data_IF_057516334774
#
_entry.id   IF_057516334774
#
_cell.length_a   1.000
_cell.length_b   1.000
_cell.length_c   1.000
_cell.angle_alpha   90.00
_cell.angle_beta   90.00
_cell.angle_gamma   90.00
#
_symmetry.space_group_name_H-M   'P 1'
#
loop_
_entity.id
_entity.type
_entity.pdbx_description
1 polymer ?
#
# COMPACT_ATOMS: atom_id res chain seq x y z
N UNK A 1 27.04 -7.62 1.61
CA UNK A 1 25.72 -6.89 1.64
C UNK A 1 25.05 -7.27 0.29
N UNK A 2 24.15 -8.25 0.92
CA UNK A 2 22.86 -8.85 -0.38
C UNK A 2 22.41 -7.26 -0.40
N UNK A 3 22.00 -6.63 -1.28
CA UNK A 3 21.48 -5.54 -1.69
C UNK A 3 20.21 -6.19 -2.90
N UNK A 4 19.12 -6.50 -1.82
CA UNK A 4 17.88 -6.63 -2.78
C UNK A 4 17.86 -6.13 -4.52
N UNK A 5 17.75 -6.70 -5.41
CA UNK A 5 17.32 -6.22 -6.60
C UNK A 5 15.80 -5.53 -6.51
N UNK A 6 16.46 -4.19 -7.19
CA UNK A 6 15.14 -3.37 -7.49
C UNK A 6 13.81 -3.44 -7.82
N UNK A 7 14.41 -4.36 -8.95
CA UNK A 7 12.99 -5.38 -9.36
C UNK A 7 12.34 -6.25 -8.73
N UNK A 8 13.07 -6.76 -8.20
CA UNK A 8 12.52 -8.44 -7.07
C UNK A 8 11.67 -7.50 -5.72
N UNK A 9 12.33 -5.91 -5.32
CA UNK A 9 11.74 -5.67 -4.11
C UNK A 9 10.14 -5.09 -5.01
N UNK A 10 10.11 -4.61 -5.88
CA UNK A 10 8.94 -3.99 -6.80
C UNK A 10 7.97 -4.85 -6.57
N UNK A 11 8.18 -6.18 -7.25
CA UNK A 11 7.94 -7.58 -7.38
C UNK A 11 7.50 -8.70 -5.95
N UNK A 12 8.14 -8.30 -5.10
CA UNK A 12 7.38 -8.41 -3.57
C UNK A 12 6.41 -7.61 -2.90
N UNK A 13 6.58 -6.33 -3.16
CA UNK A 13 5.54 -5.28 -2.44
C UNK A 13 4.38 -5.46 -3.37
N UNK A 14 4.14 -6.03 -4.34
CA UNK A 14 3.15 -5.59 -5.58
C UNK A 14 2.83 -6.99 -5.49
N UNK A 15 3.13 -8.06 -4.98
CA UNK A 15 2.28 -9.47 -5.01
C UNK A 15 1.40 -9.18 -3.44
N UNK A 16 2.05 -8.51 -2.54
CA UNK A 16 1.62 -8.35 -1.01
C UNK A 16 0.65 -7.82 -1.37
N UNK A 17 0.53 -6.95 -2.04
CA UNK A 17 -0.99 -5.94 -2.33
C UNK A 17 -2.10 -6.59 -2.96
N UNK A 18 -1.48 -7.16 -3.50
CA UNK A 18 -2.32 -7.73 -4.70
C UNK A 18 -3.60 -9.17 -4.18
N UNK A 19 -2.46 -9.82 -3.15
CA UNK A 19 -2.57 -10.73 -2.09
C UNK A 19 -3.91 -9.99 -1.40
N UNK A 20 -3.16 -9.01 -0.71
CA UNK A 20 -4.47 -8.37 0.39
C UNK A 20 -5.48 -7.55 -0.23
N UNK A 21 -5.46 -7.32 -1.40
CA UNK A 21 -6.55 -6.57 -2.41
C UNK A 21 -7.52 -7.55 -2.85
N UNK A 22 -6.79 -9.19 -3.11
CA UNK A 22 -7.83 -10.38 -3.34
C UNK A 22 -8.62 -10.40 -2.39
N UNK A 23 -7.80 -10.47 -0.82
CA UNK A 23 -8.34 -11.37 0.02
C UNK A 23 -9.92 -10.22 0.90
N UNK A 24 -9.69 -8.81 0.49
CA UNK A 24 -10.35 -7.67 1.08
C UNK A 24 -11.68 -7.68 0.19
N UNK A 25 -11.62 -8.47 -1.23
CA UNK A 25 -12.54 -8.12 -1.93
C UNK A 25 -13.18 -9.29 -2.11
N UNK A 26 -12.77 -10.51 -1.77
CA UNK A 26 -13.61 -11.35 -0.88
C UNK A 26 -14.45 -11.33 0.35
N UNK A 27 -14.21 -10.84 1.24
CA UNK A 27 -14.36 -10.59 2.81
C UNK A 27 -15.58 -9.28 2.47
N UNK A 28 -15.09 -8.66 1.74
CA UNK A 28 -15.63 -7.06 2.34
C UNK A 28 -16.55 -6.85 0.63
N UNK A 29 -16.68 -7.50 -0.03
CA UNK A 29 -17.36 -7.28 -1.46
C UNK A 29 -17.96 -8.71 -1.81
N UNK A 30 -17.63 -10.16 -1.37
CA UNK A 30 -18.20 -11.27 -1.31
C UNK A 30 -17.50 -11.03 -2.94
N UNK A 31 -16.78 -10.57 -3.48
CA UNK A 31 -15.90 -10.56 -4.89
C UNK A 31 -14.96 -11.14 -4.86
N UNK A 32 -15.02 -12.98 -5.28
CA UNK A 32 -13.81 -13.66 -5.48
C UNK A 32 -13.59 -13.62 -6.72
N UNK A 33 -12.38 -13.73 -6.63
CA UNK A 33 -11.68 -14.07 -8.13
C UNK A 33 -10.77 -15.60 -8.08
N UNK A 34 -10.78 -16.48 -9.19
CA UNK A 34 -9.53 -17.05 -9.31
C UNK A 34 -8.25 -16.93 -9.02
N UNK A 35 -7.18 -17.73 -9.08
CA UNK A 35 -6.18 -17.50 -9.43
C UNK A 35 -5.78 -16.63 -10.31
N UNK A 36 -6.27 -17.20 -11.78
CA UNK A 36 -6.06 -16.48 -12.71
C UNK A 36 -6.85 -14.92 -12.80
N UNK A 37 -7.57 -14.51 -12.60
CA UNK A 37 -7.82 -13.29 -12.39
C UNK A 37 -6.84 -12.50 -11.57
N UNK A 38 -6.98 -12.94 -10.04
CA UNK A 38 -5.64 -12.63 -9.09
C UNK A 38 -4.03 -12.34 -9.95
N UNK A 39 -3.91 -13.32 -10.48
CA UNK A 39 -2.40 -12.78 -11.43
C UNK A 39 -2.46 -12.12 -12.61
N UNK A 40 -3.98 -11.91 -13.16
CA UNK A 40 -3.97 -10.75 -14.49
C UNK A 40 -4.09 -9.77 -13.39
N UNK A 41 -4.33 -9.13 -12.44
CA UNK A 41 -4.40 -7.97 -11.96
C UNK A 41 -3.03 -8.42 -11.09
N UNK A 42 -2.28 -8.82 -10.88
CA UNK A 42 -0.79 -8.47 -10.62
C UNK A 42 -0.14 -8.39 -11.69
N UNK A 43 -0.49 -8.35 -13.08
CA UNK A 43 0.15 -7.97 -14.14
C UNK A 43 -0.43 -6.45 -14.74
N UNK A 44 0.77 -5.52 -14.66
CA UNK A 44 0.44 -4.24 -14.52
C UNK A 44 -0.40 -3.85 -16.29
N UNK A 45 -0.88 -4.59 -16.79
CA UNK A 45 -1.53 -4.25 -17.78
C UNK A 45 -2.86 -4.76 -17.88
N UNK A 46 -3.38 -5.08 -16.28
CA UNK A 46 -5.15 -5.11 -16.17
C UNK A 46 -5.67 -4.72 -15.30
N UNK A 47 -4.79 -4.38 -14.27
CA UNK A 47 -5.45 -3.52 -13.44
C UNK A 47 -5.57 -1.88 -14.13
N UNK A 48 -7.03 -1.07 -13.51
CA UNK A 48 -6.92 -0.20 -13.97
C UNK A 48 -6.83 0.93 -12.95
N UNK A 49 -4.92 0.62 -13.18
CA UNK A 49 -4.14 1.33 -11.61
C UNK A 49 -3.73 2.67 -12.85
N UNK A 50 -4.50 3.60 -12.52
CA UNK A 50 -4.09 4.94 -13.53
C UNK A 50 -2.89 5.26 -12.26
N UNK A 51 -1.57 5.25 -13.49
CA UNK A 51 -0.29 6.01 -13.05
C UNK A 51 -0.28 7.24 -12.52
N UNK A 52 -0.43 7.69 -11.57
CA UNK A 52 -0.12 9.09 -11.16
C UNK A 52 0.83 10.31 -12.11
N UNK A 53 0.47 11.43 -12.27
CA UNK A 53 0.93 12.04 -12.99
C UNK A 53 2.59 12.39 -12.81
N UNK A 54 3.01 13.02 -14.16
CA UNK A 54 4.62 12.59 -13.67
C UNK A 54 4.61 13.86 -12.56
N UNK A 55 5.30 13.79 -11.87
CA UNK A 55 6.07 14.54 -10.56
C UNK A 55 4.86 14.90 -9.46
N UNK A 56 4.12 13.53 -9.25
CA UNK A 56 3.10 13.77 -8.17
C UNK A 56 3.31 11.99 -7.54
N UNK A 57 3.66 12.27 -6.28
CA UNK A 57 3.96 10.40 -5.49
C UNK A 57 2.37 10.20 -5.31
N UNK A 58 2.31 8.85 -5.34
CA UNK A 58 1.07 8.72 -4.38
C UNK A 58 1.11 7.65 -3.68
N UNK A 59 1.07 8.68 -2.07
CA UNK A 59 0.98 7.49 -0.93
C UNK A 59 -0.43 6.78 -0.74
N UNK A 60 -0.12 5.51 -0.68
CA UNK A 60 -0.47 4.38 -0.11
C UNK A 60 -0.42 4.05 1.17
N UNK A 61 -1.77 4.20 2.01
CA UNK A 61 -2.18 3.75 3.31
C UNK A 61 -3.15 2.77 3.66
N UNK A 62 -2.89 2.02 4.40
CA UNK A 62 -3.50 0.85 4.75
C UNK A 62 -3.38 0.73 6.82
N UNK A 63 -4.28 0.17 7.37
CA UNK A 63 -4.35 -0.02 8.88
C UNK A 63 -4.57 -1.31 9.15
N UNK A 64 -4.16 -2.16 9.77
CA UNK A 64 -4.50 -3.75 10.22
C UNK A 64 -4.92 -3.56 11.52
N UNK A 65 -6.12 -4.23 12.18
CA UNK A 65 -6.70 -4.59 13.66
C UNK A 65 -6.57 -5.90 13.92
N UNK A 66 -6.14 -6.15 14.85
CA UNK A 66 -5.82 -7.76 15.24
C UNK A 66 -6.45 -7.77 17.23
N UNK A 67 -6.44 -8.77 17.55
CA UNK A 67 -6.52 -8.74 18.95
C UNK A 67 -5.68 -8.53 19.90
N UNK A 68 -4.24 -8.50 19.28
CA UNK A 68 -3.25 -8.07 19.52
C UNK A 68 -2.48 -6.60 19.41
N UNK A 69 -2.88 -5.93 18.58
CA UNK A 69 -2.75 -4.56 18.01
C UNK A 69 -3.30 -4.38 17.07
N UNK A 70 -2.43 -2.88 16.76
CA UNK A 70 -2.69 -1.84 15.31
C UNK A 70 -1.83 -1.89 14.70
N UNK A 71 -1.88 -2.35 13.31
CA UNK A 71 -0.81 -1.96 12.74
C UNK A 71 -1.01 -1.28 11.37
N UNK A 72 0.41 -0.27 10.90
CA UNK A 72 -0.43 0.73 9.75
C UNK A 72 1.07 0.39 8.79
N UNK A 73 0.54 0.56 7.41
CA UNK A 73 1.65 0.59 6.06
C UNK A 73 1.60 1.37 5.62
N UNK A 74 2.54 2.14 4.61
CA UNK A 74 2.88 3.36 4.10
C UNK A 74 3.53 3.04 3.22
N UNK A 75 3.40 3.35 1.76
CA UNK A 75 3.65 3.10 0.88
C UNK A 75 3.93 4.38 -0.64
N UNK A 76 5.18 5.73 -0.09
CA UNK A 76 5.47 6.57 -1.02
C UNK A 76 5.93 6.10 -2.12
N UNK A 77 5.35 5.94 -3.36
CA UNK A 77 5.90 5.68 -4.86
C UNK A 77 5.49 6.60 -5.91
N UNK A 78 6.54 6.77 -6.91
CA UNK A 78 6.02 8.32 -8.01
C UNK A 78 5.14 7.12 -8.79
N UNK A 79 5.41 8.01 -10.33
CA UNK A 79 5.02 7.53 -11.31
C UNK A 79 5.00 6.27 -12.25
N UNK A 80 6.91 6.28 -12.00
CA UNK A 80 7.41 5.36 -12.71
C UNK A 80 7.63 4.19 -12.01
N UNK A 81 6.29 3.62 -10.77
CA UNK A 81 6.19 2.82 -9.83
C UNK A 81 7.47 2.71 -8.86
N UNK A 82 8.15 3.62 -9.17
CA UNK A 82 9.41 3.64 -7.84
C UNK A 82 8.98 3.79 -6.09
N UNK A 83 9.57 3.08 -5.38
CA UNK A 83 9.35 3.48 -4.11
C UNK A 83 10.12 4.39 -3.74
N UNK A 84 9.85 5.49 -3.75
CA UNK A 84 10.72 6.56 -2.73
C UNK A 84 10.47 5.85 -1.03
N UNK A 85 10.11 5.97 -0.53
CA UNK A 85 9.99 5.42 0.99
C UNK A 85 8.89 4.65 1.51
N UNK A 86 8.96 3.99 2.35
CA UNK A 86 8.18 3.21 3.24
C UNK A 86 7.69 3.27 4.58
N UNK A 87 6.78 3.19 5.01
CA UNK A 87 6.82 2.95 6.40
C UNK A 87 5.69 1.98 7.40
N UNK A 88 6.22 1.30 8.09
CA UNK A 88 5.58 0.21 8.72
C UNK A 88 5.68 0.80 10.88
N UNK A 89 4.15 0.28 11.31
CA UNK A 89 4.47 0.55 12.25
C UNK A 89 3.24 -0.31 13.27
N UNK A 90 3.51 -0.48 14.56
CA UNK A 90 3.21 -1.23 15.27
C UNK A 90 2.70 -0.98 16.74
N UNK A 91 1.38 -0.62 17.43
CA UNK A 91 0.80 -0.64 18.64
C UNK A 91 0.25 -1.66 19.29
N UNK A 92 0.42 -1.99 20.75
CA UNK A 92 -0.23 -2.97 21.38
C UNK A 92 -1.39 -2.38 21.84
N UNK A 93 -2.19 -1.00 21.23
CA UNK A 93 -3.41 -1.04 21.67
C UNK A 93 -4.05 -1.46 20.52
N UNK A 94 -5.57 -1.71 20.77
CA UNK A 94 -6.26 -1.86 19.68
C UNK A 94 -7.37 -0.66 19.73
N UNK A 95 -7.62 0.03 18.49
CA UNK A 95 -8.09 0.92 18.38
C UNK A 95 -9.57 0.79 16.60
N UNK A 96 -10.29 1.49 17.28
CA UNK A 96 -11.34 1.04 15.86
C UNK A 96 -11.09 1.07 14.48
N UNK A 97 -11.34 0.56 13.73
CA UNK A 97 -10.94 0.53 12.02
C UNK A 97 -11.24 2.03 12.03
N UNK A 98 -11.85 3.41 11.95
CA UNK A 98 -11.90 4.28 11.64
C UNK A 98 -10.70 5.41 12.54
N UNK A 99 -10.61 5.19 13.55
CA UNK A 99 -8.66 5.80 14.13
C UNK A 99 -7.97 5.56 13.58
N UNK A 100 -7.82 4.05 13.19
CA UNK A 100 -6.47 2.83 12.83
C UNK A 100 -6.32 4.05 11.30
N UNK A 101 -7.36 3.86 10.35
CA UNK A 101 -7.25 4.65 8.92
C UNK A 101 -6.85 6.12 9.36
N UNK A 102 -7.40 6.65 9.98
CA UNK A 102 -6.87 8.20 10.58
C UNK A 102 -5.45 8.57 11.24
N UNK A 103 -5.11 7.60 12.23
CA UNK A 103 -3.76 7.39 12.16
C UNK A 103 -2.81 6.97 11.26
N UNK A 104 -3.16 5.92 10.45
CA UNK A 104 -2.17 5.76 9.32
C UNK A 104 -2.20 7.04 8.08
N UNK A 105 -3.27 7.42 8.07
CA UNK A 105 -3.36 9.03 7.46
C UNK A 105 -2.52 10.21 7.50
N UNK A 106 -2.40 9.97 9.26
CA UNK A 106 -1.71 10.96 9.36
C UNK A 106 -0.35 10.81 9.51
N UNK A 107 0.47 9.59 9.51
CA UNK A 107 1.26 9.13 9.47
C UNK A 107 2.00 9.23 8.20
N UNK A 108 0.88 8.86 6.96
CA UNK A 108 1.33 9.50 5.52
C UNK A 108 1.51 10.85 5.20
N UNK A 109 0.81 11.63 6.05
CA UNK A 109 1.05 13.21 5.58
C UNK A 109 2.09 13.31 6.20
N UNK A 110 2.69 12.69 7.10
CA UNK A 110 3.81 13.26 7.78
C UNK A 110 5.20 12.21 7.03
N UNK A 111 5.16 11.32 6.74
CA UNK A 111 5.93 10.72 5.39
C UNK A 111 6.08 11.76 4.41
N UNK A 112 4.71 12.07 3.68
CA UNK A 112 4.66 13.06 2.54
C UNK A 112 5.38 14.27 2.69
N UNK A 113 5.25 15.09 4.05
CA UNK A 113 6.13 15.77 4.20
C UNK A 113 7.50 15.82 4.17
N UNK A 114 8.43 14.40 5.40
CA UNK A 114 9.44 14.59 5.42
C UNK A 114 10.63 14.23 4.09
N UNK A 115 9.37 13.61 2.91
CA UNK A 115 9.75 13.79 1.40
C UNK A 115 10.27 15.23 0.95
N UNK A 116 9.55 16.21 1.57
CA UNK A 116 9.53 17.32 0.77
C UNK A 116 8.87 17.43 -0.70
N UNK A 117 7.49 16.45 -0.66
CA UNK A 117 7.03 16.37 -2.11
C UNK A 117 5.86 17.27 -2.24
N UNK A 118 6.44 18.07 -3.28
CA UNK A 118 5.48 18.98 -3.68
C UNK A 118 3.92 18.81 -4.40
N UNK A 119 3.69 17.82 -4.95
CA UNK A 119 2.27 16.99 -5.30
C UNK A 119 2.34 15.78 -4.61
N UNK A 120 1.06 15.31 -3.70
CA UNK A 120 0.79 14.24 -3.18
C UNK A 120 -0.45 13.71 -3.47
N UNK A 121 -0.64 12.40 -3.75
CA UNK A 121 -2.27 11.55 -4.25
C UNK A 121 -2.19 10.13 -3.13
N UNK A 122 -2.87 10.71 -2.03
CA UNK A 122 -3.35 9.26 -1.23
C UNK A 122 -4.40 8.64 -2.35
#
# INVERSE_FOLDING_TARGET
MRILDKKAFEDFISTLWIIWNSRNNAIFRGKEKDAYGIWKCALPRCCRWEKPPKGVIKVNIDAVMNSCGTSLGIIARDSDVFVLSGRASFTNKVINPEWAELDASIDGFRLAHFLNVDKVIF
#
